data_IF_832732194916
#
_entry.id   IF_832732194916
#
_cell.length_a   1.000
_cell.length_b   1.000
_cell.length_c   1.000
_cell.angle_alpha   90.00
_cell.angle_beta   90.00
_cell.angle_gamma   90.00
#
_symmetry.space_group_name_H-M   'P 1'
#
loop_
_entity.id
_entity.type
_entity.pdbx_description
1 polymer ?
#
# COMPACT_ATOMS: atom_id res chain seq x y z
N UNK A 1 26.05 -3.81 5.78
CA UNK A 1 25.01 -4.54 6.62
C UNK A 1 24.41 -5.31 5.82
N UNK A 2 24.15 -6.52 5.66
CA UNK A 2 23.27 -7.80 5.23
C UNK A 2 21.37 -6.98 5.33
N UNK A 3 21.31 -7.26 4.49
CA UNK A 3 19.83 -7.61 4.54
C UNK A 3 19.38 -9.51 5.04
N UNK A 4 18.38 -9.21 6.26
CA UNK A 4 18.16 -10.75 6.71
C UNK A 4 16.36 -10.61 6.46
N UNK A 5 15.81 -11.85 5.98
CA UNK A 5 14.58 -12.56 5.75
C UNK A 5 13.90 -12.70 6.87
N UNK A 6 13.01 -12.68 7.91
CA UNK A 6 12.42 -13.37 9.18
C UNK A 6 12.05 -15.06 8.32
N UNK A 7 12.56 -15.80 9.06
CA UNK A 7 12.08 -17.08 8.62
C UNK A 7 10.82 -17.38 9.35
N UNK A 8 9.51 -17.09 8.67
CA UNK A 8 8.16 -17.66 9.22
C UNK A 8 8.21 -19.25 9.15
N UNK A 9 8.34 -19.52 9.08
CA UNK A 9 8.95 -21.37 9.58
C UNK A 9 9.24 -21.54 10.96
N UNK A 10 9.83 -20.19 11.98
CA UNK A 10 9.92 -20.46 13.03
C UNK A 10 9.27 -20.00 14.01
N UNK A 11 8.34 -20.83 14.91
CA UNK A 11 7.63 -20.56 15.68
C UNK A 11 8.11 -19.19 16.71
N UNK A 12 9.41 -18.70 16.93
CA UNK A 12 9.44 -18.04 17.63
C UNK A 12 9.61 -16.23 17.41
N UNK A 13 9.60 -16.15 15.67
CA UNK A 13 9.68 -15.70 15.08
C UNK A 13 7.91 -14.91 14.63
N UNK A 14 6.84 -16.52 14.23
CA UNK A 14 6.19 -15.66 14.50
C UNK A 14 5.25 -15.17 15.98
N UNK A 15 5.72 -15.71 16.97
CA UNK A 15 4.91 -15.08 17.76
C UNK A 15 5.49 -13.76 18.26
N UNK A 16 6.71 -13.19 17.86
CA UNK A 16 7.27 -12.04 18.20
C UNK A 16 6.44 -10.89 17.29
N UNK A 17 6.51 -11.40 16.31
CA UNK A 17 5.63 -10.39 15.57
C UNK A 17 4.01 -10.26 15.43
N UNK A 18 2.94 -11.48 16.36
CA UNK A 18 1.92 -11.58 16.59
C UNK A 18 1.75 -10.67 17.91
N UNK A 19 3.02 -10.89 18.59
CA UNK A 19 2.78 -9.65 19.63
C UNK A 19 3.10 -8.46 19.59
N UNK A 20 4.17 -8.55 18.55
CA UNK A 20 4.54 -6.67 18.16
C UNK A 20 3.10 -6.50 17.16
N UNK A 21 2.01 -7.19 16.26
CA UNK A 21 0.78 -6.75 16.29
C UNK A 21 -0.19 -6.24 17.34
N UNK A 22 -0.45 -7.14 18.03
CA UNK A 22 -1.10 -6.98 19.02
C UNK A 22 -0.75 -5.57 19.70
N UNK A 23 0.02 -5.66 20.18
CA UNK A 23 0.79 -4.17 20.43
C UNK A 23 0.31 -3.10 19.89
N UNK A 24 0.48 -3.32 18.50
CA UNK A 24 0.22 -2.22 17.81
C UNK A 24 -1.28 -1.83 17.85
N UNK A 25 -1.90 -2.81 17.96
CA UNK A 25 -3.74 -2.78 17.90
C UNK A 25 -4.18 -2.20 19.17
N UNK A 26 -3.75 -3.30 20.23
CA UNK A 26 -4.40 -3.23 21.42
C UNK A 26 -3.88 -1.89 22.13
N UNK A 27 -2.43 -2.06 22.34
CA UNK A 27 -1.94 -0.81 23.27
C UNK A 27 -1.47 1.05 22.30
N UNK A 28 -1.54 0.69 20.95
CA UNK A 28 -1.54 1.97 20.24
C UNK A 28 -3.08 2.37 19.69
N UNK A 29 -3.41 1.45 19.40
CA UNK A 29 -5.50 2.16 18.67
C UNK A 29 -5.05 1.27 17.26
N UNK A 30 -4.30 1.22 16.64
CA UNK A 30 -3.89 0.57 15.31
C UNK A 30 -5.11 0.03 14.60
N UNK A 31 -6.02 0.60 13.55
CA UNK A 31 -7.12 0.14 13.05
C UNK A 31 -6.43 -0.32 11.36
N UNK A 32 -5.31 -0.08 11.16
CA UNK A 32 -4.91 -0.02 9.72
C UNK A 32 -3.11 -0.14 9.98
N UNK A 33 -2.97 -1.62 8.94
CA UNK A 33 -1.46 -1.80 9.47
C UNK A 33 -1.17 -2.12 7.41
N UNK A 34 -0.27 -1.69 6.88
CA UNK A 34 0.74 -1.65 6.19
C UNK A 34 2.03 -2.72 5.85
N UNK A 35 2.21 -3.14 5.72
CA UNK A 35 3.44 -4.43 5.66
C UNK A 35 3.92 -4.61 4.54
N UNK A 36 5.08 -3.40 4.54
CA UNK A 36 6.21 -3.61 3.47
C UNK A 36 7.10 -4.72 3.84
N UNK A 37 7.45 -5.22 2.35
CA UNK A 37 8.28 -6.61 2.53
C UNK A 37 8.59 -6.39 1.17
N UNK A 38 10.15 -5.28 0.86
CA UNK A 38 10.90 -5.04 0.25
C UNK A 38 12.18 -6.10 -0.37
N UNK A 39 11.84 -7.00 -0.29
CA UNK A 39 12.96 -7.91 -0.59
C UNK A 39 12.66 -8.44 -1.59
N UNK A 40 14.16 -8.84 -2.66
CA UNK A 40 13.96 -9.50 -3.76
C UNK A 40 14.32 -11.02 -3.51
N UNK A 41 13.68 -11.93 -3.75
CA UNK A 41 13.63 -13.50 -3.54
C UNK A 41 14.80 -14.36 -4.39
N UNK A 42 15.37 -13.41 -5.09
CA UNK A 42 16.17 -13.97 -5.78
C UNK A 42 17.50 -14.21 -5.27
N UNK A 43 17.89 -13.94 -4.31
CA UNK A 43 19.25 -13.26 -3.38
C UNK A 43 18.82 -14.51 -2.08
N UNK A 44 18.03 -15.31 -1.53
CA UNK A 44 17.70 -16.36 -0.38
C UNK A 44 18.15 -17.84 -1.06
N UNK A 45 19.31 -18.09 0.00
CA UNK A 45 19.23 -19.69 -0.15
C UNK A 45 17.90 -20.14 1.02
N UNK A 46 17.52 -20.90 0.17
CA UNK A 46 16.43 -21.67 1.46
C UNK A 46 15.17 -22.50 0.07
N UNK A 47 14.37 -22.46 1.35
CA UNK A 47 12.46 -22.97 1.10
C UNK A 47 12.06 -21.29 0.46
N UNK A 48 12.22 -21.12 0.21
CA UNK A 48 11.40 -19.89 -0.24
C UNK A 48 9.90 -19.83 -0.41
N UNK A 49 9.22 -21.05 -0.96
CA UNK A 49 7.98 -20.97 -1.35
C UNK A 49 7.16 -21.62 0.30
N UNK A 50 8.34 -22.29 1.06
CA UNK A 50 7.26 -22.82 2.10
C UNK A 50 7.47 -21.43 3.32
N UNK A 51 8.43 -20.73 3.00
CA UNK A 51 8.72 -19.40 3.49
C UNK A 51 7.28 -18.52 3.38
N UNK A 52 7.09 -18.38 2.24
CA UNK A 52 5.69 -17.77 1.46
C UNK A 52 4.85 -18.28 2.27
N UNK A 53 4.62 -19.10 1.92
CA UNK A 53 3.38 -19.96 2.88
C UNK A 53 2.57 -19.75 4.01
N UNK A 54 4.24 -19.88 4.70
CA UNK A 54 4.03 -19.53 6.46
C UNK A 54 4.14 -18.06 6.72
N UNK A 55 4.30 -16.97 5.71
CA UNK A 55 3.95 -15.55 6.17
C UNK A 55 2.73 -16.02 5.77
N UNK A 56 2.10 -16.26 4.55
CA UNK A 56 0.44 -15.65 4.57
C UNK A 56 -0.21 -16.65 5.24
N UNK A 57 0.18 -17.97 5.72
CA UNK A 57 -1.08 -18.33 6.78
C UNK A 57 -0.69 -17.38 7.87
N UNK A 58 0.28 -17.00 8.63
CA UNK A 58 0.40 -16.03 9.67
C UNK A 58 -0.44 -15.08 9.63
N UNK A 59 -0.26 -14.04 8.24
CA UNK A 59 -1.13 -13.13 7.95
C UNK A 59 -2.86 -13.81 7.79
N UNK A 60 -3.07 -14.53 7.31
CA UNK A 60 -4.66 -14.89 7.33
C UNK A 60 -4.85 -15.30 9.15
N UNK A 61 -4.14 -15.59 9.93
CA UNK A 61 -4.08 -15.36 11.42
C UNK A 61 -4.84 -14.47 12.15
N UNK A 62 -3.82 -13.26 11.73
CA UNK A 62 -3.61 -11.92 12.17
C UNK A 62 -5.02 -11.19 11.68
N UNK A 63 -5.71 -11.47 10.64
CA UNK A 63 -6.82 -10.62 10.04
C UNK A 63 -7.76 -11.60 11.13
N UNK A 64 -7.89 -13.18 11.33
CA UNK A 64 -9.14 -13.42 11.98
C UNK A 64 -8.62 -12.97 13.50
N UNK A 65 -7.62 -12.79 14.31
CA UNK A 65 -7.63 -12.72 15.08
C UNK A 65 -8.14 -11.20 15.24
N UNK A 66 -7.82 -10.12 14.20
CA UNK A 66 -7.89 -8.58 14.82
C UNK A 66 -8.64 -8.18 13.27
N UNK A 67 -9.81 -8.74 13.42
CA UNK A 67 -10.88 -8.52 12.48
C UNK A 67 -11.46 -6.85 11.90
N UNK A 68 -11.67 -6.07 12.75
CA UNK A 68 -11.76 -4.80 12.66
C UNK A 68 -10.51 -3.81 12.12
N UNK A 69 -9.27 -4.86 11.95
CA UNK A 69 -8.08 -3.99 11.63
C UNK A 69 -7.96 -4.36 9.89
N UNK A 70 -7.67 -3.52 9.12
CA UNK A 70 -7.04 -3.30 8.06
C UNK A 70 -5.69 -3.80 7.34
N UNK A 71 -5.11 -4.56 6.79
CA UNK A 71 -4.31 -5.10 6.68
C UNK A 71 -3.65 -4.88 5.00
N UNK A 72 -2.65 -3.94 5.23
CA UNK A 72 -2.51 -3.67 3.39
C UNK A 72 -1.31 -4.58 3.51
N UNK A 73 -0.80 -5.32 1.75
CA UNK A 73 0.04 -5.84 1.37
C UNK A 73 0.80 -4.34 0.62
N UNK A 74 2.19 -4.64 0.86
CA UNK A 74 2.80 -3.50 0.41
C UNK A 74 4.20 -4.54 -0.19
N UNK A 75 5.01 -4.08 -1.10
CA UNK A 75 5.88 -4.71 -1.85
C UNK A 75 7.25 -3.96 -2.83
N UNK A 76 7.37 -2.64 -2.89
CA UNK A 76 7.94 -1.72 -3.48
C UNK A 76 6.84 -1.45 -4.62
N UNK A 77 5.88 -1.25 -3.82
CA UNK A 77 4.35 -1.16 -4.49
C UNK A 77 3.74 -2.07 -4.98
N UNK A 78 3.19 -2.54 -6.03
CA UNK A 78 2.43 -3.95 -6.27
C UNK A 78 3.37 -5.05 -6.86
N UNK A 79 4.40 -5.17 -6.04
CA UNK A 79 5.40 -6.52 -7.10
C UNK A 79 4.94 -7.76 -6.45
N UNK A 80 3.57 -8.23 -5.37
CA UNK A 80 3.16 -9.49 -4.68
C UNK A 80 1.92 -9.07 -4.61
N UNK A 81 1.52 -8.83 -6.30
CA UNK A 81 -0.14 -8.83 -6.31
C UNK A 81 -0.63 -10.01 -6.81
N UNK A 82 -0.25 -10.76 -6.70
CA UNK A 82 -1.22 -12.67 -7.32
C UNK A 82 -2.17 -13.02 -5.98
N UNK A 83 -3.03 -13.80 -6.67
CA UNK A 83 -4.02 -14.48 -6.05
C UNK A 83 -4.06 -14.96 -4.86
N UNK A 84 -2.91 -15.64 -4.31
CA UNK A 84 -2.69 -15.75 -2.73
C UNK A 84 -2.24 -15.07 -2.14
N UNK A 85 -1.72 -13.95 -2.09
CA UNK A 85 -1.50 -12.36 -1.58
C UNK A 85 -3.25 -11.57 -1.50
N UNK A 86 -3.60 -11.76 -2.85
CA UNK A 86 -5.27 -11.15 -2.19
C UNK A 86 -6.03 -11.98 -1.57
N UNK A 87 -6.00 -12.71 -1.78
CA UNK A 87 -6.92 -13.75 -0.67
C UNK A 87 -6.56 -13.38 0.83
N UNK A 88 -5.04 -13.00 1.05
CA UNK A 88 -5.01 -13.04 2.51
C UNK A 88 -4.89 -11.26 2.95
N UNK A 89 -4.61 -10.70 2.46
CA UNK A 89 -5.15 -8.80 2.65
C UNK A 89 -6.31 -8.08 1.99
N UNK A 90 -6.59 -7.69 3.06
CA UNK A 90 -7.93 -6.85 2.68
C UNK A 90 -7.80 -5.46 1.73
N UNK A 91 -6.06 -5.20 1.24
CA UNK A 91 -5.93 -3.97 0.55
C UNK A 91 -4.35 -4.57 -0.25
N UNK A 92 -4.52 -4.45 -1.24
CA UNK A 92 -2.87 -4.14 -1.80
C UNK A 92 -2.51 -2.56 -2.55
N UNK A 93 -0.94 -2.39 -1.95
CA UNK A 93 -0.73 -1.13 -2.70
C UNK A 93 -0.49 -1.65 -4.27
N UNK A 94 -0.54 -0.88 -4.75
CA UNK A 94 -0.72 -0.99 -6.70
C UNK A 94 1.16 -0.90 -7.46
N UNK A 95 1.34 0.29 -6.90
CA UNK A 95 2.68 0.99 -7.45
C UNK A 95 3.00 2.35 -6.61
N UNK A 96 4.43 2.46 -6.56
CA UNK A 96 5.26 3.38 -5.96
C UNK A 96 5.73 4.22 -6.98
N UNK A 97 4.81 4.01 -8.43
CA UNK A 97 5.04 5.10 -9.27
C UNK A 97 4.37 6.51 -9.05
N UNK A 98 5.48 7.73 -9.54
CA UNK A 98 5.04 9.19 -8.45
C UNK A 98 4.90 10.09 -9.92
N UNK A 99 4.78 9.54 -10.75
CA UNK A 99 4.92 10.14 -12.37
C UNK A 99 2.96 10.30 -12.83
N UNK A 100 2.05 11.31 -12.69
CA UNK A 100 1.15 11.22 -12.84
C UNK A 100 0.45 10.85 -13.69
N UNK A 101 1.59 11.05 -14.91
CA UNK A 101 1.18 10.39 -16.58
C UNK A 101 1.41 9.02 -16.54
N UNK A 102 1.78 8.48 -15.83
CA UNK A 102 2.17 7.00 -16.05
C UNK A 102 0.82 6.30 -14.90
N UNK A 103 0.47 7.04 -14.27
CA UNK A 103 -0.20 5.99 -13.07
C UNK A 103 -1.61 5.92 -13.64
N UNK A 104 -2.50 6.55 -14.96
CA UNK A 104 -3.49 6.05 -15.54
C UNK A 104 -3.42 4.78 -15.94
N UNK A 105 -2.16 4.27 -16.93
CA UNK A 105 -1.86 2.77 -16.87
C UNK A 105 -1.61 1.66 -15.92
N UNK A 106 -1.21 2.44 -14.84
CA UNK A 106 -0.96 1.49 -13.80
C UNK A 106 -2.47 1.12 -12.65
N UNK A 107 -3.09 2.59 -12.91
CA UNK A 107 -4.47 2.25 -12.11
C UNK A 107 -5.44 1.45 -13.01
N UNK A 108 -5.45 1.78 -14.12
CA UNK A 108 -6.15 0.72 -15.12
C UNK A 108 -5.71 -0.78 -15.25
N UNK A 109 -4.60 -1.27 -15.33
CA UNK A 109 -4.32 -2.37 -15.36
C UNK A 109 -4.35 -3.08 -14.02
N UNK A 110 -4.36 -2.58 -13.09
CA UNK A 110 -4.21 -3.28 -11.84
C UNK A 110 -5.93 -3.77 -11.93
N UNK A 111 -7.15 -3.53 -12.32
CA UNK A 111 -8.33 -3.61 -12.01
C UNK A 111 -8.31 -5.33 -12.84
N UNK A 112 -7.35 -5.57 -13.90
CA UNK A 112 -7.45 -7.08 -14.56
C UNK A 112 -7.30 -8.08 -12.92
N UNK A 113 -6.10 -7.64 -12.23
CA UNK A 113 -6.05 -8.39 -11.37
C UNK A 113 -6.70 -8.58 -9.76
N UNK A 114 -6.35 -7.42 -9.36
CA UNK A 114 -7.35 -7.36 -8.05
C UNK A 114 -8.91 -6.43 -8.13
N UNK A 115 -9.80 -6.74 -7.20
CA UNK A 115 -10.71 -5.51 -6.85
C UNK A 115 -10.64 -4.29 -6.77
N UNK A 116 -11.29 -3.27 -7.06
CA UNK A 116 -11.24 -2.02 -6.59
C UNK A 116 -10.89 -2.03 -5.38
N UNK A 117 -11.93 -2.30 -4.94
CA UNK A 117 -12.00 -2.12 -3.16
C UNK A 117 -10.48 -2.64 -2.01
N UNK A 118 -9.97 -3.24 -2.90
CA UNK A 118 -8.37 -4.12 -2.75
C UNK A 118 -7.54 -3.25 -3.13
N UNK A 119 -7.83 -2.49 -4.42
CA UNK A 119 -6.63 -1.65 -5.08
C UNK A 119 -6.24 -0.16 -4.53
N UNK A 120 -5.20 -0.06 -3.52
CA UNK A 120 -4.54 1.03 -3.66
C UNK A 120 -3.89 1.63 -4.39
N UNK A 121 -4.77 3.27 -4.96
CA UNK A 121 -4.65 4.05 -5.67
C UNK A 121 -3.52 4.71 -5.44
N UNK A 122 -2.33 5.27 -5.33
CA UNK A 122 -1.96 6.43 -5.38
C UNK A 122 -2.36 7.50 -5.77
N UNK A 123 -2.62 8.79 -5.06
CA UNK A 123 -3.08 10.32 -5.93
C UNK A 123 -2.07 11.17 -5.06
N UNK A 124 -1.47 11.73 -6.20
CA UNK A 124 0.01 12.57 -6.10
C UNK A 124 -0.86 14.55 -6.07
N UNK A 125 -1.63 14.77 -5.49
CA UNK A 125 -2.38 16.17 -5.62
C UNK A 125 -1.15 17.58 -5.76
N UNK A 126 -0.75 17.14 -5.05
CA UNK A 126 0.54 17.93 -5.08
C UNK A 126 2.12 17.32 -5.75
N UNK A 127 2.03 17.26 -7.30
CA UNK A 127 2.95 16.77 -7.63
C UNK A 127 3.58 17.45 -7.92
N UNK A 128 5.15 16.90 -7.27
CA UNK A 128 6.72 17.09 -7.74
C UNK A 128 7.47 16.54 -8.75
N UNK A 129 8.03 17.10 -9.33
CA UNK A 129 9.11 16.08 -10.43
C UNK A 129 9.75 15.19 -9.87
N UNK A 130 10.03 15.08 -8.33
CA UNK A 130 10.74 14.02 -7.65
C UNK A 130 9.57 14.01 -6.31
N UNK A 131 9.40 12.44 -6.23
CA UNK A 131 8.60 12.44 -4.62
C UNK A 131 9.69 13.10 -3.31
N UNK A 132 10.66 13.31 -3.83
CA UNK A 132 12.14 13.34 -2.53
C UNK A 132 11.61 15.16 -2.68
N UNK A 133 11.60 15.64 -3.35
CA UNK A 133 11.57 17.53 -3.96
C UNK A 133 10.42 17.96 -3.38
N UNK A 134 10.04 18.72 -2.51
CA UNK A 134 9.13 19.25 -1.89
C UNK A 134 8.70 20.55 -3.37
N UNK A 135 7.02 19.80 -3.44
CA UNK A 135 6.53 20.74 -4.31
C UNK A 135 6.44 22.25 -3.73
N UNK A 136 6.80 23.23 -4.55
CA UNK A 136 5.72 24.71 -3.93
C UNK A 136 4.17 24.39 -3.89
N UNK A 137 3.63 23.44 -4.24
CA UNK A 137 2.67 23.34 -4.25
C UNK A 137 1.12 24.38 -5.73
N UNK A 138 2.41 24.94 -6.20
CA UNK A 138 1.93 25.26 -8.05
C UNK A 138 1.76 24.66 -8.88
N UNK A 139 0.88 23.55 -8.98
CA UNK A 139 -0.60 22.40 -9.39
C UNK A 139 -1.79 23.34 -10.29
N UNK A 140 -1.54 22.94 -11.79
CA UNK A 140 -2.75 23.43 -12.67
C UNK A 140 -3.90 22.57 -11.56
N UNK A 141 -4.81 22.99 -11.67
CA UNK A 141 -6.41 22.38 -11.04
C UNK A 141 -6.61 20.85 -12.13
N UNK A 142 -6.36 20.87 -13.41
CA UNK A 142 -6.27 19.72 -14.12
C UNK A 142 -5.41 18.61 -13.52
N UNK A 143 -4.10 19.08 -13.08
CA UNK A 143 -3.78 17.80 -12.63
C UNK A 143 -3.88 17.54 -11.30
N UNK A 144 -4.84 18.07 -10.76
CA UNK A 144 -5.46 17.80 -9.30
C UNK A 144 -6.68 16.80 -9.69
N UNK A 145 -7.58 17.11 -10.53
CA UNK A 145 -8.60 16.05 -11.51
C UNK A 145 -8.18 14.98 -11.85
N UNK A 146 -6.86 15.32 -12.56
CA UNK A 146 -6.57 13.92 -13.27
C UNK A 146 -5.91 12.67 -12.02
N UNK A 147 -5.29 13.18 -10.81
CA UNK A 147 -4.95 12.72 -9.75
C UNK A 147 -6.08 11.86 -9.42
N UNK A 148 -7.32 12.96 -9.06
CA UNK A 148 -8.20 11.93 -8.11
C UNK A 148 -9.05 11.09 -8.98
N UNK A 149 -9.21 11.04 -10.40
CA UNK A 149 -9.43 10.44 -10.99
C UNK A 149 -9.20 8.94 -11.64
N UNK A 150 -8.17 8.81 -11.49
CA UNK A 150 -7.20 8.17 -11.76
C UNK A 150 -7.32 7.19 -10.26
N UNK A 151 -7.61 7.81 -9.29
CA UNK A 151 -7.77 7.20 -7.76
C UNK A 151 -9.25 6.51 -7.78
N UNK A 152 -9.99 7.29 -8.50
CA UNK A 152 -11.93 6.78 -8.43
C UNK A 152 -11.22 4.83 -9.03
N UNK A 153 -10.47 4.78 -9.51
CA UNK A 153 -10.59 3.43 -10.28
C UNK A 153 -10.16 2.53 -9.47
N UNK A 154 -9.82 2.74 -7.97
CA UNK A 154 -9.59 1.92 -6.53
C UNK A 154 -9.58 2.69 -5.45
N UNK A 155 -9.28 2.22 -4.16
CA UNK A 155 -9.18 2.74 -2.88
C UNK A 155 -8.06 4.37 -3.44
N UNK A 156 -8.65 5.39 -3.08
CA UNK A 156 -8.49 6.54 -3.01
C UNK A 156 -7.08 6.49 -1.71
N UNK A 157 -5.91 6.52 -1.92
CA UNK A 157 -4.49 6.90 -1.15
C UNK A 157 -3.80 8.11 -1.41
N UNK A 158 -4.10 9.05 -0.67
CA UNK A 158 -3.42 10.72 -0.85
C UNK A 158 -2.22 10.66 -0.18
N UNK A 159 -1.31 10.32 -0.96
CA UNK A 159 0.52 10.29 -0.78
C UNK A 159 1.49 11.88 -1.05
N UNK A 160 0.31 13.07 -0.98
CA UNK A 160 1.21 14.29 -0.75
C UNK A 160 0.71 15.32 -0.06
N UNK A 161 1.67 16.26 0.28
CA UNK A 161 1.22 17.34 1.18
C UNK A 161 0.07 17.92 1.33
N UNK A 162 -1.16 17.71 1.28
CA UNK A 162 -2.23 18.73 0.70
C UNK A 162 -2.10 20.27 1.75
N UNK A 163 -1.17 20.44 2.64
CA UNK A 163 -1.10 21.58 2.97
C UNK A 163 -0.20 22.93 2.07
N UNK A 164 0.25 21.94 1.05
CA UNK A 164 0.52 23.08 0.21
C UNK A 164 -0.54 23.37 -1.15
N UNK A 165 -1.30 22.65 -1.13
CA UNK A 165 -2.84 23.03 -1.99
C UNK A 165 -3.10 24.33 -1.82
N UNK A 166 -3.16 24.99 -3.30
CA UNK A 166 -4.41 26.31 -3.04
C UNK A 166 -5.97 26.07 -2.33
N UNK A 167 -6.53 26.71 -2.12
CA UNK A 167 -7.95 26.62 -0.98
C UNK A 167 -9.12 25.91 -2.63
N UNK A 168 -8.71 26.50 -3.60
CA UNK A 168 -9.34 25.96 -4.64
C UNK A 168 -8.90 24.94 -4.98
N UNK A 169 -7.48 24.47 -5.54
CA UNK A 169 -7.12 22.64 -5.51
C UNK A 169 -7.22 22.05 -4.28
N UNK A 170 -7.36 21.89 -3.15
CA UNK A 170 -8.12 21.76 -1.75
C UNK A 170 -9.56 21.37 -2.15
N UNK A 171 -9.79 22.61 -2.44
CA UNK A 171 -11.29 21.98 -2.59
C UNK A 171 -11.72 21.04 -3.73
N UNK A 172 -10.98 20.82 -5.11
CA UNK A 172 -11.16 19.53 -5.83
C UNK A 172 -10.99 18.15 -5.28
N UNK A 173 -9.62 18.19 -3.99
CA UNK A 173 -9.43 17.08 -3.55
C UNK A 173 -10.89 16.50 -2.81
N UNK A 174 -11.12 17.26 -2.02
CA UNK A 174 -12.09 17.42 -1.17
C UNK A 174 -13.32 16.71 -2.09
N UNK A 175 -13.91 17.12 -2.92
CA UNK A 175 -14.73 17.49 -4.13
C UNK A 175 -14.90 15.08 -4.47
N UNK A 176 -13.47 15.24 -4.71
CA UNK A 176 -13.29 13.57 -5.08
C UNK A 176 -12.78 12.59 -4.09
N UNK A 177 -12.54 12.98 -2.89
CA UNK A 177 -12.94 11.89 -1.48
C UNK A 177 -14.69 11.56 -1.49
N UNK A 178 -15.29 12.95 -2.03
CA UNK A 178 -16.91 13.07 -1.24
C UNK A 178 -17.38 11.94 -2.03
N UNK A 179 -16.83 12.18 -3.59
CA UNK A 179 -17.74 11.55 -5.21
C UNK A 179 -17.48 9.69 -4.64
#
# INVERSE_FOLDING_TARGET
>A
AGKYILNFGADKVRKYLTETIRRMVEDYGADYIKMDYNVDSGFVDGDFENERKAYLTWVGEMRERFENVLFEACSSGGMRMDYETLKHYSIVSTSDQVRDYLYPYIAGNVLSAALPEQAAVWSYPVSSKDVWTPSDGNVSSEKVVLNMVNAFLGRIHLASDLTKLSSENFALVKEGVEY
#
